data_IF_705732423361
#
_entry.id   IF_705732423361
#
_cell.length_a   1.000
_cell.length_b   1.000
_cell.length_c   1.000
_cell.angle_alpha   90.00
_cell.angle_beta   90.00
_cell.angle_gamma   90.00
#
_symmetry.space_group_name_H-M   'P 1'
#
loop_
_entity.id
_entity.type
_entity.pdbx_description
1 polymer ?
#
# COMPACT_ATOMS: atom_id res chain seq x y z
N UNK A 1 -12.98 18.67 3.70
CA UNK A 1 -12.29 17.50 2.84
C UNK A 1 -12.96 16.96 1.67
N UNK A 2 -13.15 16.95 0.09
CA UNK A 2 -14.02 17.09 -1.08
C UNK A 2 -12.75 16.27 -2.06
N UNK A 3 -13.47 15.40 -2.91
CA UNK A 3 -12.74 15.16 -4.42
C UNK A 3 -12.79 16.26 -4.94
N UNK A 4 -11.56 16.70 -5.62
CA UNK A 4 -10.99 17.73 -6.54
C UNK A 4 -11.34 17.47 -7.91
N UNK A 5 -10.95 16.19 -8.13
CA UNK A 5 -10.59 15.93 -9.34
C UNK A 5 -9.95 14.64 -9.27
N UNK A 6 -10.56 13.93 -10.75
CA UNK A 6 -10.54 12.70 -10.88
C UNK A 6 -10.01 12.61 -12.59
N UNK A 7 -9.30 11.35 -12.71
CA UNK A 7 -8.72 11.43 -13.85
C UNK A 7 -8.41 9.88 -14.45
N UNK A 8 -8.67 9.49 -15.77
CA UNK A 8 -8.55 8.12 -16.08
C UNK A 8 -7.09 7.88 -16.28
N UNK A 9 -6.72 6.49 -15.75
CA UNK A 9 -5.22 6.05 -15.31
C UNK A 9 -5.39 5.05 -16.44
N UNK A 10 -5.01 4.53 -17.35
CA UNK A 10 -4.31 3.11 -17.89
C UNK A 10 -5.89 1.88 -17.93
N UNK A 11 -5.24 0.95 -17.48
CA UNK A 11 -5.98 -0.63 -17.28
C UNK A 11 -5.39 -1.38 -16.61
N UNK A 12 -6.19 -2.14 -15.08
CA UNK A 12 -5.54 -2.61 -14.33
C UNK A 12 -4.69 -2.34 -13.33
N UNK A 13 -4.78 -0.81 -12.95
CA UNK A 13 -3.94 -0.21 -11.87
C UNK A 13 -4.39 -0.66 -10.55
N UNK A 14 -2.73 -0.46 -9.89
CA UNK A 14 -2.91 -1.35 -8.54
C UNK A 14 -2.07 -0.01 -7.27
N UNK A 15 -1.61 0.19 -7.26
CA UNK A 15 -0.75 0.63 -5.78
C UNK A 15 -0.41 2.66 -6.78
N UNK A 16 -0.13 3.05 -6.08
CA UNK A 16 0.52 4.57 -6.51
C UNK A 16 0.94 4.61 -5.28
N UNK A 17 2.55 5.37 -5.65
CA UNK A 17 3.64 6.10 -4.53
C UNK A 17 3.82 7.75 -5.53
N UNK A 18 3.82 8.39 -4.17
CA UNK A 18 4.00 10.21 -4.39
C UNK A 18 5.44 9.93 -5.06
N UNK A 19 5.87 10.62 -5.62
CA UNK A 19 7.62 11.39 -5.44
C UNK A 19 7.40 12.73 -4.90
N UNK A 20 8.09 13.55 -4.03
CA UNK A 20 8.32 14.62 -3.99
C UNK A 20 8.97 15.30 -3.70
N UNK A 21 9.97 15.02 -4.31
CA UNK A 21 11.10 16.07 -5.48
C UNK A 21 10.38 16.14 -6.71
N UNK A 22 9.67 15.26 -7.62
CA UNK A 22 9.34 15.33 -8.51
C UNK A 22 7.78 16.53 -8.76
N UNK A 23 6.96 16.15 -7.34
CA UNK A 23 5.54 16.55 -7.57
C UNK A 23 4.73 15.79 -8.40
N UNK A 24 5.29 14.48 -8.41
CA UNK A 24 4.36 13.68 -9.16
C UNK A 24 3.92 12.45 -8.43
N UNK A 25 2.98 11.11 -8.96
CA UNK A 25 2.55 9.82 -8.78
C UNK A 25 3.02 9.25 -9.66
N UNK A 26 3.38 7.80 -9.12
CA UNK A 26 3.71 6.89 -10.12
C UNK A 26 2.35 6.06 -9.66
N UNK A 27 2.16 5.23 -10.79
CA UNK A 27 0.75 4.24 -10.85
C UNK A 27 1.15 3.28 -11.30
N UNK A 28 1.24 1.83 -10.99
CA UNK A 28 1.02 0.68 -11.82
C UNK A 28 0.12 0.62 -12.19
N UNK A 29 -0.13 -0.50 -13.84
CA UNK A 29 -0.87 -0.99 -14.11
C UNK A 29 -0.56 -2.12 -14.93
N UNK A 30 -0.94 -3.32 -14.52
CA UNK A 30 -0.92 -4.56 -15.00
C UNK A 30 -1.43 -4.93 -16.27
N UNK A 31 -2.63 -4.35 -16.63
CA UNK A 31 -3.36 -4.78 -17.47
C UNK A 31 -2.68 -3.82 -19.06
N UNK A 32 -2.11 -2.75 -18.96
CA UNK A 32 -1.01 -1.93 -19.70
C UNK A 32 0.28 -2.48 -19.34
N UNK A 33 0.93 -3.08 -19.02
CA UNK A 33 2.30 -3.43 -18.35
C UNK A 33 3.07 -2.35 -18.26
N UNK A 34 2.21 -1.31 -17.55
CA UNK A 34 3.34 0.13 -17.09
C UNK A 34 3.30 0.68 -16.04
N UNK A 35 4.17 1.60 -15.75
CA UNK A 35 4.20 2.57 -14.49
C UNK A 35 3.56 4.07 -15.30
N UNK A 36 2.68 4.60 -14.92
CA UNK A 36 2.68 5.98 -15.21
C UNK A 36 2.40 6.34 -14.40
N UNK A 37 3.77 8.11 -14.95
CA UNK A 37 4.21 9.31 -14.51
C UNK A 37 2.87 10.32 -14.00
N UNK A 38 2.28 10.90 -13.82
CA UNK A 38 1.06 11.97 -13.40
C UNK A 38 1.53 13.31 -12.85
N UNK A 39 1.18 13.97 -12.98
CA UNK A 39 1.20 15.15 -12.59
C UNK A 39 0.30 15.24 -11.17
N UNK A 40 0.71 15.48 -10.11
CA UNK A 40 0.18 15.44 -9.02
C UNK A 40 -0.96 16.07 -8.78
N UNK A 41 -1.03 17.40 -9.57
CA UNK A 41 -2.08 18.42 -9.42
C UNK A 41 -3.48 18.39 -10.48
N UNK A 42 -2.72 17.83 -11.59
CA UNK A 42 -3.93 17.44 -12.44
C UNK A 42 -4.19 16.05 -12.83
N UNK A 43 -3.77 15.34 -12.47
CA UNK A 43 -3.78 13.87 -12.04
C UNK A 43 -3.41 13.61 -14.05
N UNK A 44 -2.82 13.97 -15.40
CA UNK A 44 -2.45 14.43 -16.30
C UNK A 44 -1.45 12.83 -16.55
N UNK A 45 -1.75 11.96 -17.26
CA UNK A 45 -0.33 11.31 -17.43
C UNK A 45 0.61 12.14 -18.60
N UNK A 46 1.54 12.34 -17.77
CA UNK A 46 2.79 13.03 -18.72
C UNK A 46 3.76 12.17 -18.76
N UNK A 47 4.37 10.61 -18.58
CA UNK A 47 4.68 10.05 -18.64
C UNK A 47 4.71 8.50 -18.79
N UNK A 48 5.22 7.27 -18.79
CA UNK A 48 5.54 6.23 -18.23
C UNK A 48 6.48 5.41 -18.76
N UNK A 49 6.50 4.30 -17.68
CA UNK A 49 7.58 3.36 -17.52
C UNK A 49 6.96 1.83 -18.26
N UNK A 50 7.72 1.11 -19.64
CA UNK A 50 6.76 -0.19 -19.40
C UNK A 50 7.94 -1.31 -18.94
N UNK A 51 6.77 -2.32 -18.11
CA UNK A 51 7.33 -3.15 -17.57
C UNK A 51 6.57 -4.80 -17.95
N UNK A 52 6.61 -4.84 -19.24
CA UNK A 52 6.43 -6.03 -20.23
C UNK A 52 6.51 -7.15 -19.57
N UNK A 53 7.79 -7.78 -19.12
CA UNK A 53 7.95 -8.33 -18.72
C UNK A 53 7.67 -9.18 -17.43
N UNK A 54 7.44 -8.04 -16.68
CA UNK A 54 7.37 -8.42 -15.28
C UNK A 54 5.96 -7.63 -14.83
N UNK A 55 4.68 -7.64 -14.80
CA UNK A 55 3.69 -6.51 -14.46
C UNK A 55 3.52 -6.16 -13.18
N UNK A 56 3.71 -4.74 -12.98
CA UNK A 56 4.04 -4.45 -11.59
C UNK A 56 2.40 -4.13 -10.58
N UNK A 57 2.74 -3.94 -9.57
CA UNK A 57 1.40 -4.23 -8.63
C UNK A 57 1.55 -3.24 -7.56
N UNK A 58 2.70 -3.84 -6.73
CA UNK A 58 3.23 -3.05 -4.92
C UNK A 58 3.97 -2.22 -6.04
N UNK A 59 4.40 -0.53 -5.53
CA UNK A 59 5.05 -0.16 -5.57
C UNK A 59 5.50 0.87 -4.62
N UNK A 60 6.93 1.15 -4.41
CA UNK A 60 7.38 2.00 -3.56
C UNK A 60 8.66 2.80 -4.19
N UNK A 61 9.44 3.74 -3.98
CA UNK A 61 10.02 4.60 -4.15
C UNK A 61 11.14 4.97 -3.03
N UNK A 62 12.75 4.85 -3.69
CA UNK A 62 13.71 5.64 -2.94
C UNK A 62 13.97 6.83 -3.70
N UNK A 63 13.51 8.13 -3.53
CA UNK A 63 13.99 9.54 -3.53
C UNK A 63 15.42 9.58 -3.62
N UNK A 64 16.37 9.17 -2.57
CA UNK A 64 17.47 9.45 -2.48
C UNK A 64 18.62 8.82 -3.57
N UNK A 65 17.82 7.69 -3.99
CA UNK A 65 18.45 6.68 -5.31
C UNK A 65 18.19 6.85 -6.67
N UNK A 66 16.78 7.77 -6.49
CA UNK A 66 15.94 7.58 -7.32
C UNK A 66 15.77 6.60 -8.59
N UNK A 67 15.32 5.33 -7.54
CA UNK A 67 15.00 3.65 -7.83
C UNK A 67 13.48 3.74 -7.66
N UNK A 68 12.62 3.22 -8.46
CA UNK A 68 11.57 2.27 -7.94
C UNK A 68 11.70 0.86 -7.59
N UNK A 69 10.77 0.42 -6.75
CA UNK A 69 10.69 -0.54 -6.28
C UNK A 69 9.05 -1.38 -6.48
N UNK A 70 9.08 -2.05 -7.68
CA UNK A 70 7.68 -2.89 -7.80
C UNK A 70 7.47 -4.36 -7.61
N UNK A 71 6.44 -4.47 -6.80
CA UNK A 71 6.22 -6.33 -6.58
C UNK A 71 5.78 -6.74 -7.97
N UNK A 72 6.04 -7.52 -8.01
CA UNK A 72 5.63 -8.40 -9.84
C UNK A 72 4.48 -9.76 -9.06
N UNK A 73 3.66 -9.51 -8.41
CA UNK A 73 2.88 -10.26 -7.85
C UNK A 73 2.70 -12.10 -8.56
N UNK A 74 2.21 -11.57 -9.84
CA UNK A 74 2.08 -12.91 -11.11
C UNK A 74 3.66 -13.77 -11.02
N UNK A 75 4.90 -13.45 -11.15
CA UNK A 75 5.69 -13.99 -11.48
C UNK A 75 6.83 -14.21 -9.95
N UNK A 76 6.27 -14.05 -8.59
CA UNK A 76 6.61 -14.29 -7.37
C UNK A 76 8.54 -13.16 -7.36
N UNK A 77 8.19 -11.80 -7.92
CA UNK A 77 9.46 -11.51 -7.89
C UNK A 77 9.49 -9.81 -7.53
N UNK A 78 10.27 -9.20 -7.60
CA UNK A 78 10.87 -7.88 -7.80
C UNK A 78 11.24 -7.19 -8.42
N UNK A 79 10.66 -5.75 -9.59
CA UNK A 79 11.95 -4.88 -10.37
C UNK A 79 11.86 -3.68 -9.47
N UNK A 80 14.01 -3.47 -9.35
CA UNK A 80 14.50 -2.44 -9.52
C UNK A 80 14.00 -1.74 -10.79
N UNK A 81 14.17 -0.22 -10.77
CA UNK A 81 13.69 0.37 -11.65
C UNK A 81 14.53 1.97 -11.56
N UNK A 82 15.38 2.36 -12.27
CA UNK A 82 16.02 3.57 -12.41
C UNK A 82 15.15 4.24 -13.26
N UNK A 83 14.95 5.83 -12.27
CA UNK A 83 13.84 6.63 -12.92
C UNK A 83 14.43 7.52 -14.02
N UNK A 84 15.37 7.84 -13.99
CA UNK A 84 16.29 8.55 -14.81
C UNK A 84 16.75 7.93 -16.10
N UNK A 85 17.08 6.73 -16.54
CA UNK A 85 16.41 5.69 -17.35
C UNK A 85 15.49 4.88 -18.17
N UNK A 86 14.57 5.08 -17.09
CA UNK A 86 13.11 4.05 -17.28
C UNK A 86 13.68 3.08 -17.43
N UNK A 87 14.37 2.06 -17.38
CA UNK A 87 14.93 0.88 -17.42
C UNK A 87 14.63 -0.09 -15.67
N UNK A 88 13.98 -1.40 -16.36
CA UNK A 88 14.28 -2.25 -15.08
C UNK A 88 16.37 -2.80 -15.15
N UNK A 89 16.38 -2.02 -14.15
CA UNK A 89 18.14 -2.51 -13.84
C UNK A 89 17.99 -4.20 -13.25
N UNK A 90 17.45 -4.39 -12.29
CA UNK A 90 17.38 -6.29 -11.88
C UNK A 90 15.47 -6.30 -11.61
N UNK A 91 15.55 -7.09 -11.73
CA UNK A 91 14.45 -8.66 -11.58
C UNK A 91 15.32 -9.41 -10.66
N UNK A 92 14.34 -9.02 -9.68
CA UNK A 92 14.78 -9.71 -7.44
C UNK A 92 14.15 -10.98 -7.61
N UNK A 93 14.02 -12.55 -8.04
CA UNK A 93 13.43 -13.40 -7.37
C UNK A 93 14.00 -13.92 -6.08
N UNK A 94 12.25 -14.20 -5.43
CA UNK A 94 12.88 -15.08 -4.01
C UNK A 94 12.54 -16.49 -4.50
N UNK A 95 12.40 -17.36 -3.33
CA UNK A 95 12.48 -18.34 -3.36
C UNK A 95 11.35 -18.74 -4.29
N UNK A 96 11.58 -20.33 -4.88
CA UNK A 96 10.77 -20.97 -5.55
C UNK A 96 9.97 -21.92 -4.66
N UNK A 97 8.46 -20.81 -3.99
CA UNK A 97 7.44 -21.88 -3.17
C UNK A 97 6.44 -20.80 -3.67
N UNK A 98 4.84 -21.98 -3.11
CA UNK A 98 3.63 -21.25 -3.41
C UNK A 98 3.27 -19.90 -2.33
N UNK A 99 4.10 -18.81 -2.98
CA UNK A 99 3.65 -17.42 -2.64
C UNK A 99 3.62 -16.30 -3.16
N UNK A 100 3.46 -15.01 -3.10
CA UNK A 100 4.02 -13.86 -4.37
C UNK A 100 3.74 -12.82 -3.65
N UNK A 101 4.76 -12.04 -4.04
CA UNK A 101 4.98 -10.83 -3.56
C UNK A 101 3.51 -10.02 -3.74
N UNK A 102 3.45 -8.61 -2.59
CA UNK A 102 2.45 -7.71 -2.29
C UNK A 102 2.81 -6.43 -2.62
N UNK A 103 3.16 -6.00 -0.81
CA UNK A 103 3.51 -4.50 -0.68
C UNK A 103 5.01 -4.44 -0.76
N UNK A 104 5.33 -2.90 -0.80
CA UNK A 104 6.84 -2.74 -0.67
C UNK A 104 6.77 -1.35 -0.24
N UNK A 105 7.77 -1.41 0.88
CA UNK A 105 8.14 -0.21 1.48
C UNK A 105 9.59 0.27 1.54
N UNK A 106 9.80 1.24 1.72
CA UNK A 106 11.88 1.30 1.21
C UNK A 106 11.90 2.47 2.54
N UNK A 107 13.47 1.92 3.17
CA UNK A 107 13.62 2.94 4.08
C UNK A 107 14.83 3.22 3.20
N UNK A 108 14.69 5.15 3.19
CA UNK A 108 16.07 5.71 2.24
C UNK A 108 16.77 5.63 2.93
N UNK A 109 16.72 5.94 4.22
CA UNK A 109 18.49 6.19 5.30
C UNK A 109 18.67 5.28 5.41
N UNK A 110 18.40 3.73 5.19
CA UNK A 110 19.22 2.37 5.25
C UNK A 110 19.57 2.03 4.12
N UNK A 111 18.75 2.44 2.99
CA UNK A 111 18.72 2.04 1.12
C UNK A 111 18.44 1.02 1.48
N UNK A 112 17.38 0.58 2.36
CA UNK A 112 16.63 -0.89 2.37
C UNK A 112 15.37 -1.03 1.59
N UNK A 113 14.68 -2.29 1.23
CA UNK A 113 13.61 -2.63 0.88
C UNK A 113 13.38 -3.75 1.48
N UNK A 114 12.17 -3.41 2.03
CA UNK A 114 10.74 -4.68 2.52
C UNK A 114 9.86 -4.93 1.26
N UNK A 115 9.62 -6.59 1.61
CA UNK A 115 8.40 -6.67 0.58
C UNK A 115 7.84 -7.71 1.42
N UNK A 116 6.58 -7.80 1.53
CA UNK A 116 5.99 -9.06 1.97
C UNK A 116 5.48 -10.06 1.14
N UNK A 117 5.99 -10.84 1.35
CA UNK A 117 5.17 -12.55 0.42
C UNK A 117 4.49 -13.60 1.08
N UNK A 118 3.28 -13.11 -0.09
CA UNK A 118 2.26 -14.00 0.79
C UNK A 118 2.06 -15.30 0.60
N UNK A 119 1.87 -16.22 1.76
CA UNK A 119 1.45 -17.53 1.30
C UNK A 119 1.04 -18.20 2.92
N UNK A 120 1.58 -19.69 2.80
CA UNK A 120 0.97 -20.30 4.21
C UNK A 120 1.57 -19.95 4.99
N UNK A 121 2.96 -19.92 5.03
CA UNK A 121 4.06 -19.49 5.39
C UNK A 121 4.39 -18.20 5.57
N UNK A 122 3.84 -17.22 5.70
CA UNK A 122 4.62 -15.49 5.10
C UNK A 122 5.80 -15.53 5.46
N UNK A 123 6.66 -14.17 4.35
CA UNK A 123 7.94 -13.85 4.58
C UNK A 123 8.24 -12.52 4.02
N UNK A 124 9.28 -11.91 4.65
CA UNK A 124 9.78 -10.85 4.44
C UNK A 124 10.71 -10.52 3.54
N UNK A 125 10.79 -9.84 2.02
CA UNK A 125 12.23 -10.25 1.48
C UNK A 125 12.68 -8.73 2.46
N UNK A 126 14.43 -8.93 2.45
CA UNK A 126 14.87 -7.44 2.94
C UNK A 126 16.03 -7.94 1.10
N UNK A 127 15.57 -6.38 0.66
CA UNK A 127 16.50 -6.21 -0.10
C UNK A 127 17.21 -4.88 -0.22
N UNK A 128 19.04 -5.15 -0.43
CA UNK A 128 19.45 -4.06 -0.20
C UNK A 128 19.74 -3.79 -1.61
N UNK A 129 19.47 -1.73 -1.42
CA UNK A 129 19.00 -1.05 -2.20
C UNK A 129 20.22 -0.42 -3.09
N UNK A 130 21.76 -0.67 -2.76
CA UNK A 130 23.16 -0.31 -3.18
C UNK A 130 23.27 -1.44 -4.43
N UNK A 131 23.45 -3.15 -4.56
CA UNK A 131 23.38 -3.86 -4.91
C UNK A 131 22.01 -4.41 -5.93
N UNK A 132 20.47 -3.92 -5.50
CA UNK A 132 19.48 -4.61 -5.40
C UNK A 132 19.18 -6.04 -5.95
N UNK A 133 19.87 -6.55 -4.78
CA UNK A 133 19.84 -7.91 -4.81
C UNK A 133 19.15 -8.47 -3.29
N UNK A 134 18.43 -9.13 -3.32
CA UNK A 134 17.74 -10.39 -2.33
C UNK A 134 18.87 -10.70 -1.14
N UNK A 135 18.85 -9.74 -0.01
CA UNK A 135 19.77 -9.75 1.12
C UNK A 135 19.71 -10.97 2.17
N UNK A 136 18.39 -10.65 2.57
CA UNK A 136 17.70 -12.13 3.37
C UNK A 136 15.98 -11.91 3.36
N UNK A 137 16.11 -12.95 3.53
CA UNK A 137 14.21 -13.45 3.75
C UNK A 137 14.12 -14.08 5.43
N UNK A 138 13.14 -13.36 5.60
CA UNK A 138 12.59 -13.57 7.34
C UNK A 138 11.43 -14.81 6.53
N UNK A 139 11.61 -15.50 7.45
CA UNK A 139 10.44 -16.47 7.24
C UNK A 139 9.57 -16.25 8.52
N UNK A 140 8.54 -17.37 8.36
CA UNK A 140 7.42 -17.51 9.20
C UNK A 140 7.02 -15.67 9.95
N UNK A 141 6.82 -15.43 8.94
CA UNK A 141 6.27 -13.95 9.65
C UNK A 141 4.76 -13.48 10.31
N UNK A 142 3.34 -15.08 9.45
CA UNK A 142 2.60 -15.02 9.83
C UNK A 142 2.28 -15.88 8.89
N UNK A 143 0.52 -15.89 9.04
CA UNK A 143 -0.43 -16.49 7.75
C UNK A 143 -1.42 -15.54 7.53
N UNK A 144 -1.03 -15.50 6.14
CA UNK A 144 -1.15 -14.28 4.90
C UNK A 144 -0.82 -12.99 5.08
N UNK A 145 0.34 -12.55 5.28
CA UNK A 145 1.18 -11.32 5.49
C UNK A 145 1.07 -10.29 5.07
N UNK A 146 -0.09 -9.74 4.17
CA UNK A 146 -0.24 -8.76 3.68
C UNK A 146 0.46 -7.03 3.80
N UNK A 147 0.02 -6.10 4.42
CA UNK A 147 0.53 -4.84 4.93
C UNK A 147 1.69 -5.09 5.82
N UNK A 148 2.13 -3.93 5.52
CA UNK A 148 3.13 -3.72 6.22
C UNK A 148 3.95 -1.99 6.40
N UNK A 149 4.50 -1.84 7.77
CA UNK A 149 5.02 -0.38 7.85
C UNK A 149 5.91 -0.85 9.01
N UNK A 150 6.91 0.48 8.81
CA UNK A 150 8.15 0.35 9.68
C UNK A 150 8.87 1.17 10.75
N UNK A 151 8.76 0.51 11.53
CA UNK A 151 9.30 1.42 12.64
C UNK A 151 11.19 1.56 12.31
N UNK A 152 11.45 3.03 11.76
CA UNK A 152 12.92 3.02 11.20
C UNK A 152 13.70 2.58 12.43
N UNK A 153 12.96 3.77 13.55
CA UNK A 153 13.90 3.87 14.82
C UNK A 153 14.25 2.43 15.66
N UNK A 154 13.27 1.48 15.86
CA UNK A 154 13.35 0.17 16.49
C UNK A 154 14.19 -1.03 15.62
N UNK A 155 14.11 -0.48 14.52
CA UNK A 155 14.28 -1.30 13.30
C UNK A 155 13.04 -2.68 13.32
N UNK A 156 11.54 -2.27 13.79
CA UNK A 156 10.58 -3.38 13.49
C UNK A 156 9.54 -3.18 12.58
N UNK A 157 9.09 -4.25 11.77
CA UNK A 157 8.37 -4.22 10.72
C UNK A 157 6.74 -4.62 11.51
N UNK A 158 5.44 -3.61 11.05
CA UNK A 158 4.67 -4.36 11.70
C UNK A 158 3.29 -5.07 10.39
N UNK A 159 3.18 -6.24 10.42
CA UNK A 159 2.75 -6.64 9.51
C UNK A 159 1.54 -6.86 9.48
N UNK A 160 0.16 -7.05 8.77
CA UNK A 160 -1.22 -7.64 8.86
C UNK A 160 -1.09 -9.43 8.26
N UNK A 161 -1.39 -9.66 9.75
CA UNK A 161 -1.41 -11.22 9.12
C UNK A 161 -3.00 -11.86 8.95
N UNK A 162 -3.40 -11.71 7.92
CA UNK A 162 -4.70 -11.67 7.40
C UNK A 162 -5.30 -12.92 7.55
N UNK A 163 -4.86 -14.14 7.69
CA UNK A 163 -5.18 -15.28 7.95
C UNK A 163 -5.39 -15.64 9.39
N UNK A 164 -4.80 -15.05 10.51
CA UNK A 164 -5.54 -15.10 12.01
C UNK A 164 -5.26 -13.65 12.78
N UNK A 165 -5.62 -12.69 11.61
CA UNK A 165 -6.26 -11.72 12.52
C UNK A 165 -5.40 -10.43 13.05
N UNK A 166 -3.95 -10.98 13.19
CA UNK A 166 -2.96 -10.47 13.87
C UNK A 166 -2.29 -8.75 13.46
N UNK A 167 -1.83 -8.16 14.25
CA UNK A 167 -0.42 -7.31 13.73
C UNK A 167 0.56 -8.26 14.13
N UNK A 168 1.47 -8.58 13.24
CA UNK A 168 2.72 -9.34 13.25
C UNK A 168 3.68 -8.30 14.02
N UNK A 169 5.08 -8.47 14.74
CA UNK A 169 6.10 -7.49 15.05
C UNK A 169 7.17 -8.10 14.65
N UNK A 170 8.27 -8.23 13.52
CA UNK A 170 8.90 -8.47 12.92
C UNK A 170 10.38 -7.79 13.26
N UNK A 171 11.31 -8.44 14.28
CA UNK A 171 12.40 -7.94 14.53
C UNK A 171 13.49 -7.85 13.24
N UNK A 172 14.00 -6.40 12.79
CA UNK A 172 14.68 -6.89 11.09
C UNK A 172 15.98 -7.57 11.67
N UNK A 173 16.42 -6.95 12.45
CA UNK A 173 17.80 -7.33 13.60
C UNK A 173 17.93 -9.00 13.55
N UNK A 174 16.82 -9.48 14.72
CA UNK A 174 16.85 -10.67 14.83
C UNK A 174 16.61 -11.48 13.41
N UNK A 175 15.74 -10.60 12.40
CA UNK A 175 14.93 -11.19 11.67
C UNK A 175 14.12 -12.22 11.81
N UNK A 176 13.24 -12.18 12.80
CA UNK A 176 12.25 -13.16 13.02
C UNK A 176 10.97 -12.86 13.68
N UNK A 177 9.42 -13.02 13.28
CA UNK A 177 8.69 -12.46 14.34
C UNK A 177 8.51 -12.67 15.75
N UNK A 178 8.62 -11.85 16.11
CA UNK A 178 8.90 -11.52 18.13
C UNK A 178 7.68 -11.23 18.43
N UNK A 179 6.52 -10.72 18.11
CA UNK A 179 4.83 -10.77 19.19
C UNK A 179 4.45 -10.84 17.88
N UNK A 180 3.23 -11.19 18.50
CA UNK A 180 1.57 -10.47 17.81
C UNK A 180 0.80 -10.27 18.45
N UNK A 181 -0.43 -9.12 17.78
CA UNK A 181 -1.38 -8.90 18.84
C UNK A 181 -2.29 -8.33 18.13
N UNK A 182 -3.71 -8.78 18.46
CA UNK A 182 -4.94 -9.29 18.26
C UNK A 182 -5.11 -7.71 17.64
N UNK A 183 -5.92 -7.52 16.13
CA UNK A 183 -6.04 -6.51 15.18
C UNK A 183 -7.48 -5.75 15.99
N UNK A 184 -7.94 -7.02 16.59
CA UNK A 184 -10.06 -6.82 16.86
C UNK A 184 -10.73 -6.82 15.64
N UNK A 185 -10.53 -6.82 14.40
CA UNK A 185 -11.64 -7.07 12.98
C UNK A 185 -11.06 -8.62 12.48
N UNK A 186 -11.33 -7.99 11.45
CA UNK A 186 -11.64 -9.56 10.56
C UNK A 186 -11.31 -9.39 9.07
N UNK A 187 -10.24 -9.93 8.53
CA UNK A 187 -9.90 -9.84 6.90
C UNK A 187 -8.85 -8.77 7.01
N UNK A 188 -8.04 -8.32 7.99
CA UNK A 188 -7.01 -7.26 8.28
C UNK A 188 -5.76 -7.65 7.36
N UNK A 189 -6.21 -6.38 6.43
CA UNK A 189 -5.37 -6.20 5.18
C UNK A 189 -4.17 -5.29 5.07
N UNK A 190 -4.25 -3.93 5.48
CA UNK A 190 -3.42 -2.76 5.38
C UNK A 190 -3.32 -2.28 7.15
N UNK A 191 -2.62 -1.83 6.93
CA UNK A 191 -2.28 -1.32 8.45
C UNK A 191 -1.40 0.76 8.27
N UNK A 192 -1.65 1.47 9.17
CA UNK A 192 -1.12 2.52 9.17
C UNK A 192 -0.44 2.64 10.40
N UNK A 193 0.56 3.08 10.93
CA UNK A 193 1.60 3.35 12.07
C UNK A 193 1.36 4.93 12.36
N UNK A 194 1.24 5.06 13.85
CA UNK A 194 1.09 6.27 14.50
C UNK A 194 1.83 6.06 15.22
N UNK A 195 3.41 6.32 15.46
CA UNK A 195 5.09 6.07 16.46
C UNK A 195 4.42 7.03 17.27
N UNK A 196 4.37 8.34 17.01
CA UNK A 196 4.12 9.76 18.08
C UNK A 196 3.34 9.41 18.91
N UNK A 197 1.86 8.83 18.79
CA UNK A 197 0.97 8.32 19.61
C UNK A 197 0.94 6.65 20.33
N UNK A 198 2.03 6.07 19.70
CA UNK A 198 1.80 4.71 20.26
C UNK A 198 0.81 3.90 19.62
N UNK A 199 0.20 4.03 18.76
CA UNK A 199 -0.86 3.41 18.45
C UNK A 199 -0.76 2.78 16.83
N UNK A 200 -1.46 1.99 16.11
CA UNK A 200 -1.51 1.54 14.76
C UNK A 200 -2.98 1.62 14.34
N UNK A 201 -3.15 1.72 13.36
CA UNK A 201 -4.59 1.61 12.37
C UNK A 201 -4.52 0.33 11.87
N UNK A 202 -5.98 -0.29 11.65
CA UNK A 202 -5.80 -1.35 10.95
C UNK A 202 -7.16 -1.50 10.22
N UNK A 203 -6.90 -1.40 9.38
CA UNK A 203 -8.35 -1.83 7.71
C UNK A 203 -8.47 -3.09 7.73
N UNK A 204 -10.11 -3.65 8.54
CA UNK A 204 -10.75 -4.97 8.39
C UNK A 204 -11.54 -5.19 7.31
N UNK A 205 -11.19 -5.79 6.26
CA UNK A 205 -12.02 -5.48 5.07
C UNK A 205 -13.53 -6.65 5.11
N UNK A 206 -13.18 -7.48 5.67
CA UNK A 206 -14.76 -8.59 6.00
C UNK A 206 -15.32 -7.96 6.99
N UNK A 207 -15.07 -6.73 8.09
CA UNK A 207 -15.61 -6.51 9.03
C UNK A 207 -16.09 -5.01 9.20
N UNK A 208 -15.72 -4.29 7.65
CA UNK A 208 -16.02 -3.16 7.62
C UNK A 208 -15.82 -2.12 8.38
N UNK A 209 -14.24 -2.34 8.66
CA UNK A 209 -14.11 -1.19 9.86
C UNK A 209 -12.86 -0.96 9.83
N UNK A 210 -12.51 0.30 10.77
CA UNK A 210 -10.88 0.30 11.18
C UNK A 210 -10.53 0.06 12.45
N UNK A 211 -10.15 -0.93 13.02
CA UNK A 211 -9.64 -0.90 14.33
C UNK A 211 -8.32 0.05 14.67
N UNK A 212 -8.52 0.71 15.96
CA UNK A 212 -7.01 1.37 16.67
C UNK A 212 -6.66 0.64 18.02
N UNK A 213 -5.29 0.79 17.89
CA UNK A 213 -4.37 -0.84 18.42
C UNK A 213 -3.54 0.11 19.58
N UNK A 214 -3.56 0.12 20.57
CA UNK A 214 -2.49 1.12 21.44
C UNK A 214 -1.66 -0.23 21.46
N UNK A 215 -0.10 0.31 20.69
CA UNK A 215 0.74 -0.84 21.00
C UNK A 215 1.85 -0.82 22.34
N UNK A 216 1.24 0.05 23.11
CA UNK A 216 2.13 -0.36 24.42
C UNK A 216 1.16 -1.22 25.10
N UNK A 217 -0.14 -0.66 25.69
CA UNK A 217 -1.20 -1.89 26.55
C UNK A 217 -1.40 -2.71 25.43
N UNK A 218 -1.42 -3.08 24.24
CA UNK A 218 -1.59 -3.67 23.38
C UNK A 218 -3.16 -4.67 22.87
N UNK A 219 -4.16 -3.44 23.81
CA UNK A 219 -5.58 -3.08 23.17
C UNK A 219 -5.84 -2.38 22.26
N UNK A 220 -7.00 -3.37 21.91
CA UNK A 220 -8.08 -1.99 20.86
C UNK A 220 -8.48 -0.89 21.35
N UNK A 221 -7.81 0.47 21.31
CA UNK A 221 -8.89 1.16 21.70
C UNK A 221 -10.01 1.98 21.51
N UNK A 222 -10.27 1.73 20.13
CA UNK A 222 -11.38 1.93 19.00
C UNK A 222 -11.40 1.02 18.00
N UNK A 223 -12.67 0.72 17.72
CA UNK A 223 -13.36 0.24 16.69
C UNK A 223 -14.35 1.32 15.49
N UNK A 224 -13.94 1.72 14.52
CA UNK A 224 -14.78 2.84 13.56
C UNK A 224 -15.02 2.08 12.20
N UNK A 225 -16.35 2.29 12.43
CA UNK A 225 -17.11 1.74 10.98
C UNK A 225 -17.10 2.45 10.05
N UNK A 226 -16.66 2.12 8.82
CA UNK A 226 -16.26 2.91 7.58
C UNK A 226 -17.21 2.11 6.61
N UNK A 227 -16.67 2.14 5.14
CA UNK A 227 -17.73 1.26 4.20
C UNK A 227 -16.94 0.20 3.76
N UNK A 228 -17.87 -0.59 3.38
CA UNK A 228 -17.78 -2.01 3.37
C UNK A 228 -16.33 -2.25 2.04
N UNK A 229 -15.53 -3.13 2.91
CA UNK A 229 -14.20 -3.55 1.79
C UNK A 229 -12.80 -2.61 2.24
N UNK A 230 -12.90 -2.20 3.77
CA UNK A 230 -11.98 -1.39 4.23
C UNK A 230 -10.30 -2.27 3.89
N UNK A 231 -9.94 -1.69 2.93
CA UNK A 231 -8.72 -2.21 2.64
C UNK A 231 -7.25 -1.24 2.05
N UNK A 232 -7.31 -0.30 1.13
CA UNK A 232 -6.02 0.91 1.54
C UNK A 232 -6.20 1.79 3.01
N UNK A 233 -4.85 1.81 3.87
CA UNK A 233 -5.32 2.92 4.96
C UNK A 233 -4.09 3.64 4.92
N UNK A 234 -4.07 4.99 5.12
CA UNK A 234 -3.19 5.81 5.29
C UNK A 234 -3.10 6.87 6.15
N UNK A 235 -2.13 7.16 6.79
CA UNK A 235 -2.17 8.71 8.19
C UNK A 235 -1.36 9.61 7.66
N UNK A 236 -2.07 10.81 7.30
CA UNK A 236 -1.17 11.77 7.57
C UNK A 236 -1.62 12.96 9.17
N UNK A 237 -0.06 12.17 9.31
CA UNK A 237 -0.46 12.76 11.15
C UNK A 237 0.04 14.12 11.80
N UNK A 238 0.46 14.59 10.15
CA UNK A 238 0.82 16.16 10.20
C UNK A 238 -0.42 16.60 10.44
N UNK A 239 -2.01 16.38 9.87
CA UNK A 239 -3.41 17.09 9.21
C UNK A 239 -4.07 16.25 11.05
N UNK A 240 -3.50 14.86 11.27
CA UNK A 240 -4.31 14.27 12.52
C UNK A 240 -5.76 13.64 11.81
N UNK A 241 -5.32 13.04 9.85
CA UNK A 241 -6.06 12.44 9.24
C UNK A 241 -5.85 10.79 8.88
N UNK A 242 -6.86 9.76 8.69
CA UNK A 242 -6.51 8.52 8.59
C UNK A 242 -7.78 8.67 7.41
N UNK A 243 -7.09 8.00 6.12
CA UNK A 243 -7.98 7.54 5.46
C UNK A 243 -8.01 6.10 4.89
N UNK A 244 -9.64 5.56 4.24
CA UNK A 244 -9.70 4.35 4.41
C UNK A 244 -10.60 4.44 2.85
N UNK A 245 -9.89 3.38 1.71
CA UNK A 245 -10.27 3.02 0.67
C UNK A 245 -11.10 1.87 1.15
N UNK A 246 -11.86 2.11 0.87
CA UNK A 246 -13.19 0.52 1.09
C UNK A 246 -14.07 0.52 -0.44
N UNK A 247 -13.10 -0.55 -0.44
CA UNK A 247 -13.28 -0.99 -2.09
C UNK A 247 -14.92 -1.54 -2.48
N UNK A 248 -15.58 -2.25 -1.79
CA UNK A 248 -16.89 -2.46 -2.03
C UNK A 248 -17.58 -1.71 -1.82
N UNK A 249 -17.77 -0.28 -1.03
CA UNK A 249 -18.55 0.77 -1.18
C UNK A 249 -18.00 1.64 -1.97
N UNK A 250 -16.89 1.67 -2.97
CA UNK A 250 -16.87 2.90 -4.10
C UNK A 250 -16.05 4.59 -2.98
N UNK A 251 -16.18 4.39 -1.90
CA UNK A 251 -15.68 5.52 -0.87
C UNK A 251 -14.58 5.06 -0.64
N UNK A 252 -14.23 6.36 -0.02
CA UNK A 252 -12.73 7.07 0.93
C UNK A 252 -12.98 7.69 2.27
N UNK A 253 -13.17 7.09 3.09
CA UNK A 253 -13.74 7.11 4.43
C UNK A 253 -12.61 8.15 5.33
N UNK A 254 -12.77 9.28 5.68
CA UNK A 254 -11.74 10.28 6.53
C UNK A 254 -11.84 9.96 7.65
N UNK A 255 -11.03 9.66 8.43
CA UNK A 255 -11.15 9.69 9.85
C UNK A 255 -10.32 10.35 10.69
N UNK A 256 -11.24 11.40 12.00
CA UNK A 256 -9.87 12.22 12.66
C UNK A 256 -8.81 11.51 13.59
N UNK A 257 -7.60 11.27 13.55
CA UNK A 257 -6.81 10.62 14.01
C UNK A 257 -6.97 10.72 15.98
N UNK A 258 -7.13 12.22 15.98
CA UNK A 258 -7.32 12.56 17.60
C UNK A 258 -8.64 11.85 18.49
N UNK A 259 -10.22 12.07 17.76
CA UNK A 259 -10.98 11.69 18.76
C UNK A 259 -11.78 10.79 17.72
N UNK A 260 -11.23 10.14 16.66
CA UNK A 260 -12.00 8.92 16.36
C UNK A 260 -13.30 8.78 15.21
N UNK A 261 -13.30 10.08 14.99
CA UNK A 261 -14.81 10.75 14.71
C UNK A 261 -14.63 10.33 12.97
N UNK A 262 -15.58 9.67 12.37
CA UNK A 262 -15.86 10.02 11.00
C UNK A 262 -16.28 11.35 10.77
N UNK A 263 -15.11 11.68 9.56
CA UNK A 263 -14.85 13.50 9.22
C UNK A 263 -15.57 13.68 8.13
N UNK A 264 -15.55 12.15 6.92
CA UNK A 264 -16.73 12.58 5.50
C UNK A 264 -16.62 10.80 5.31
N UNK A 265 -17.37 10.21 4.19
CA UNK A 265 -16.97 9.39 3.15
C UNK A 265 -17.72 9.66 2.12
N UNK A 266 -16.71 9.96 1.27
CA UNK A 266 -16.11 10.19 0.03
C UNK A 266 -16.33 9.33 -1.53
N UNK A 267 -17.25 9.65 -2.10
CA UNK A 267 -16.90 8.80 -3.46
C UNK A 267 -15.94 8.83 -4.90
N UNK A 268 -15.23 8.22 -4.28
CA UNK A 268 -13.89 8.31 -5.38
C UNK A 268 -14.00 7.57 -6.76
N UNK A 269 -14.92 6.62 -6.61
CA UNK A 269 -15.33 5.98 -8.05
C UNK A 269 -15.18 4.77 -7.48
N UNK A 270 -15.24 3.40 -8.72
CA UNK A 270 -16.24 2.15 -8.30
C UNK A 270 -15.66 1.36 -7.38
N UNK A 271 -13.82 1.04 -7.57
CA UNK A 271 -13.44 0.00 -6.56
C UNK A 271 -12.23 0.66 -5.85
N UNK A 272 -12.14 1.82 -5.30
CA UNK A 272 -11.00 2.11 -4.72
C UNK A 272 -9.94 1.34 -4.33
N UNK A 273 -8.68 1.08 -4.28
CA UNK A 273 -7.75 0.07 -4.06
C UNK A 273 -6.68 0.65 -2.89
N UNK A 274 -6.01 1.89 -3.36
CA UNK A 274 -5.06 2.13 -2.79
C UNK A 274 -5.34 3.70 -2.28
N UNK A 275 -4.94 4.52 -1.34
CA UNK A 275 -4.84 5.42 -0.75
C UNK A 275 -3.40 5.69 -0.31
N UNK A 276 -2.76 6.92 -0.67
CA UNK A 276 -1.74 7.84 -0.30
C UNK A 276 -1.84 9.22 0.25
N UNK A 277 -1.36 9.75 1.15
CA UNK A 277 -1.08 11.19 1.59
C UNK A 277 0.41 12.40 1.16
N UNK A 278 0.06 13.21 0.32
CA UNK A 278 1.74 13.76 0.22
C UNK A 278 1.30 14.53 1.64
N UNK A 279 2.80 14.31 2.39
CA UNK A 279 2.53 14.91 3.87
C UNK A 279 2.97 16.23 3.64
N UNK A 280 3.06 17.03 2.27
CA UNK A 280 3.44 18.41 2.62
C UNK A 280 2.30 18.89 2.76
N UNK A 281 1.61 18.36 1.61
CA UNK A 281 0.16 19.50 1.82
C UNK A 281 -0.73 19.10 2.16
N UNK A 282 -0.67 17.44 2.55
CA UNK A 282 -1.92 16.76 3.23
C UNK A 282 -3.20 16.35 1.72
N UNK A 283 -2.63 16.77 0.85
CA UNK A 283 -3.80 16.30 -0.28
C UNK A 283 -3.41 14.65 -0.41
N UNK A 284 -4.30 13.60 -0.45
CA UNK A 284 -4.83 12.53 -1.11
C UNK A 284 -5.12 12.12 -2.28
N UNK A 285 -4.62 10.81 -2.77
CA UNK A 285 -4.51 10.36 -3.65
C UNK A 285 -5.20 8.99 -3.49
N UNK A 286 -6.20 8.42 -4.69
CA UNK A 286 -6.46 7.23 -4.49
C UNK A 286 -7.19 6.84 -5.99
N UNK A 287 -6.06 5.33 -6.09
CA UNK A 287 -6.60 4.19 -7.46
C UNK A 287 -7.87 3.97 -6.86
N UNK A 288 -8.83 3.82 -8.28
CA UNK A 288 -9.80 3.48 -8.29
C UNK A 288 -9.76 2.47 -9.45
N UNK A 289 -10.20 0.99 -9.09
CA UNK A 289 -10.10 0.17 -10.04
C UNK A 289 -11.83 0.17 -10.81
N UNK A 290 -12.06 0.02 -12.22
CA UNK A 290 -13.33 -0.54 -13.12
C UNK A 290 -13.72 -1.45 -12.32
N UNK A 291 -14.98 -1.43 -12.90
CA UNK A 291 -16.13 -2.21 -12.82
C UNK A 291 -15.58 -3.62 -13.68
N UNK A 292 -15.42 -5.02 -13.31
CA UNK A 292 -15.07 -5.99 -14.22
C UNK A 292 -16.58 -7.11 -13.56
N UNK A 293 -16.95 -7.67 -14.71
CA UNK A 293 -18.07 -8.51 -14.39
C UNK A 293 -17.73 -10.03 -14.80
N UNK A 294 -17.13 -10.87 -13.89
CA UNK A 294 -17.09 -12.24 -14.54
C UNK A 294 -17.52 -12.99 -15.14
N UNK A 295 -18.71 -12.60 -15.39
CA UNK A 295 -19.51 -13.79 -16.27
C UNK A 295 -20.50 -13.04 -17.22
N UNK A 296 -19.63 -11.77 -17.62
CA UNK A 296 -19.83 -10.70 -18.42
C UNK A 296 -18.99 -10.36 -19.41
N UNK A 297 -18.68 -10.95 -20.10
CA UNK A 297 -17.22 -10.38 -20.46
C UNK A 297 -17.61 -9.15 -21.33
N UNK A 298 -18.33 -8.77 -21.90
CA UNK A 298 -19.08 -7.19 -22.67
C UNK A 298 -18.99 -6.42 -22.41
N UNK A 299 -19.19 -6.28 -20.75
CA UNK A 299 -19.64 -5.01 -19.85
C UNK A 299 -18.14 -4.17 -20.34
N UNK A 300 -18.74 -3.31 -20.15
CA UNK A 300 -17.51 -2.13 -20.08
C UNK A 300 -18.42 -1.11 -18.68
N UNK A 301 -16.68 -0.84 -17.55
CA UNK A 301 -17.24 0.39 -17.10
C UNK A 301 -16.72 1.86 -17.70
N UNK A 302 -17.40 2.14 -17.99
CA UNK A 302 -17.65 3.25 -19.05
C UNK A 302 -16.50 4.10 -18.20
N UNK A 303 -16.39 4.25 -16.99
CA UNK A 303 -15.17 5.34 -16.35
C UNK A 303 -13.87 4.61 -16.35
N UNK A 304 -13.40 3.32 -16.39
CA UNK A 304 -12.66 2.69 -16.47
C UNK A 304 -11.71 2.80 -15.27
N UNK A 305 -10.27 2.93 -14.87
CA UNK A 305 -9.78 3.07 -13.87
C UNK A 305 -9.01 4.37 -13.92
N UNK A 306 -9.25 4.70 -12.60
CA UNK A 306 -8.76 6.44 -12.53
C UNK A 306 -7.98 6.27 -11.14
N UNK A 307 -7.60 7.57 -11.03
CA UNK A 307 -6.84 8.10 -9.93
C UNK A 307 -8.11 9.77 -9.60
N UNK A 308 -8.27 9.55 -7.94
CA UNK A 308 -8.72 10.70 -7.51
C UNK A 308 -7.77 11.36 -6.58
N UNK A 309 -8.15 12.77 -6.96
CA UNK A 309 -7.15 13.75 -5.68
C UNK A 309 -8.26 13.91 -4.82
N UNK A 310 -8.38 13.93 -3.59
CA UNK A 310 -8.90 14.24 -2.44
C UNK A 310 -7.92 15.72 -1.78
N UNK A 311 -8.41 16.47 -1.91
CA UNK A 311 -8.14 18.00 -1.25
C UNK A 311 -8.77 17.97 0.40
N UNK A 312 -7.89 18.99 1.17
CA UNK A 312 -8.32 19.50 2.24
C UNK A 312 -9.72 19.83 2.70
#
# INVERSE_FOLDING_TARGET
QTVKHTNKVGKGIYELVHSEQGNALYVTSVGTKAIYKLDAKTLAVVDSIAVTDAPAFGIGINEKTQTLYTTNTRTNSVSAIDLKTKKVVKTIAGPSDKSHTREVIVDEDLNKVYVTDVGGGSKIWVIDGKTNALERVIENTGKTSTGIAIDKKSQKLYVTNMGSNQIGIVDIKQGKLVDSIPTGGEGSTNLALDLKNNRVFVANQKSADVTVVDLKTRQVVQTIKTGAGALGITLDAAKNRVYVANRQAGTVTVIDAKDYKVLADLKTGTYPNTVIVDKKTGNAYVTNKAQSKRDDPKFVDNNGDTVSLIGL
#
